data_IF_438833487798
#
_entry.id   IF_438833487798
#
_cell.length_a   1.000
_cell.length_b   1.000
_cell.length_c   1.000
_cell.angle_alpha   90.00
_cell.angle_beta   90.00
_cell.angle_gamma   90.00
#
_symmetry.space_group_name_H-M   'P 1'
#
loop_
_entity.id
_entity.type
_entity.pdbx_description
1 polymer ?
#
# COMPACT_ATOMS: atom_id res chain seq x y z
N UNK A 1 -6.92 -49.30 65.43
CA UNK A 1 -8.38 -48.44 65.12
C UNK A 1 -8.24 -47.66 64.21
N UNK A 2 -8.94 -47.60 63.19
CA UNK A 2 -10.17 -46.70 63.17
C UNK A 2 -10.20 -45.09 62.76
N UNK A 3 -9.88 -44.48 61.79
CA UNK A 3 -11.37 -43.93 60.52
C UNK A 3 -10.38 -43.70 59.42
N UNK A 4 -10.45 -43.64 58.28
CA UNK A 4 -11.21 -43.37 57.07
C UNK A 4 -12.46 -41.82 57.59
N UNK A 5 -12.44 -41.36 55.99
CA UNK A 5 -13.19 -40.44 55.49
C UNK A 5 -12.15 -39.76 54.06
N UNK A 6 -12.23 -40.41 53.02
CA UNK A 6 -13.50 -40.12 52.03
C UNK A 6 -13.83 -38.30 51.60
N UNK A 7 -13.56 -38.18 50.31
CA UNK A 7 -14.41 -37.45 49.51
C UNK A 7 -14.12 -35.64 49.60
N UNK A 8 -13.86 -34.65 48.56
CA UNK A 8 -14.53 -34.69 47.34
C UNK A 8 -13.86 -34.39 46.16
N UNK A 9 -13.82 -35.39 45.16
CA UNK A 9 -13.14 -34.85 43.89
C UNK A 9 -14.40 -33.84 42.89
N UNK A 10 -14.20 -32.61 42.67
CA UNK A 10 -15.09 -31.75 42.12
C UNK A 10 -14.97 -31.97 40.50
N UNK A 11 -15.61 -32.87 40.05
CA UNK A 11 -15.56 -32.87 38.79
C UNK A 11 -16.53 -31.86 38.13
N UNK A 12 -16.02 -30.47 37.24
CA UNK A 12 -17.00 -29.45 36.17
C UNK A 12 -17.26 -29.94 35.27
N UNK A 13 -18.43 -30.44 35.59
CA UNK A 13 -19.52 -30.84 34.44
C UNK A 13 -19.80 -30.07 33.17
N UNK A 14 -19.02 -29.22 32.21
CA UNK A 14 -19.11 -28.35 31.15
C UNK A 14 -20.41 -29.45 30.28
N UNK A 15 -21.45 -29.12 30.49
CA UNK A 15 -22.38 -29.35 29.65
C UNK A 15 -22.61 -29.26 28.32
N UNK A 16 -21.98 -29.80 27.46
CA UNK A 16 -21.57 -29.39 25.82
C UNK A 16 -23.21 -29.87 25.49
N UNK A 17 -23.92 -28.73 25.27
CA UNK A 17 -25.01 -28.85 24.61
C UNK A 17 -24.64 -29.13 23.23
N UNK A 18 -25.32 -30.39 22.97
CA UNK A 18 -24.95 -31.02 21.00
C UNK A 18 -26.23 -30.32 20.68
N UNK A 19 -26.25 -29.30 20.18
CA UNK A 19 -27.41 -28.84 19.32
C UNK A 19 -26.93 -28.90 17.70
N UNK A 20 -27.45 -29.84 16.87
CA UNK A 20 -27.36 -30.16 15.69
C UNK A 20 -27.03 -29.32 14.75
N UNK A 21 -25.63 -29.84 14.15
CA UNK A 21 -25.07 -28.86 13.23
C UNK A 21 -23.94 -30.14 12.35
N UNK A 22 -24.40 -31.14 12.01
CA UNK A 22 -24.23 -32.12 11.28
C UNK A 22 -24.59 -31.44 9.93
N UNK A 23 -23.55 -30.98 9.38
CA UNK A 23 -23.67 -30.09 7.95
C UNK A 23 -22.89 -28.83 7.62
N UNK A 24 -22.48 -28.24 8.61
CA UNK A 24 -21.60 -26.93 8.45
C UNK A 24 -20.33 -27.11 9.00
N UNK A 25 -19.91 -28.41 9.47
CA UNK A 25 -18.22 -28.24 9.57
C UNK A 25 -17.50 -28.29 8.08
N UNK A 26 -17.87 -28.96 7.46
CA UNK A 26 -17.18 -28.49 6.02
C UNK A 26 -16.92 -27.32 5.40
N UNK A 27 -17.99 -26.40 5.64
CA UNK A 27 -17.54 -24.79 5.63
C UNK A 27 -16.60 -24.13 5.84
N UNK A 28 -16.53 -24.17 7.30
CA UNK A 28 -15.16 -23.73 7.97
C UNK A 28 -14.31 -24.23 7.75
N UNK A 29 -13.99 -25.35 7.34
CA UNK A 29 -12.38 -25.63 6.79
C UNK A 29 -11.96 -25.58 5.37
N UNK A 30 -13.02 -25.55 4.10
CA UNK A 30 -12.26 -24.54 3.10
C UNK A 30 -12.03 -23.26 3.04
N UNK A 31 -12.59 -22.33 4.21
CA UNK A 31 -11.96 -20.94 4.53
C UNK A 31 -10.45 -21.35 4.80
N UNK A 32 -9.88 -22.36 4.92
CA UNK A 32 -8.16 -22.62 5.28
C UNK A 32 -7.74 -22.27 3.62
N UNK A 33 -7.61 -21.00 3.70
CA UNK A 33 -6.03 -20.44 2.93
C UNK A 33 -6.31 -20.88 0.98
N UNK A 34 -7.14 -19.54 0.67
CA UNK A 34 -7.19 -19.19 -0.42
C UNK A 34 -6.07 -18.41 -0.76
N UNK A 35 -5.13 -18.68 -1.63
CA UNK A 35 -3.82 -18.04 -1.82
C UNK A 35 -4.32 -16.93 -2.61
N UNK A 36 -3.71 -16.04 -1.71
CA UNK A 36 -3.94 -14.49 -2.57
C UNK A 36 -3.89 -14.24 -3.62
N UNK A 37 -4.61 -13.30 -4.43
CA UNK A 37 -4.36 -13.43 -6.36
C UNK A 37 -4.49 -12.09 -6.06
N UNK A 38 -3.95 -11.14 -7.59
CA UNK A 38 -4.53 -10.32 -8.01
C UNK A 38 -5.35 -9.43 -8.30
N UNK A 39 -6.45 -10.23 -7.82
CA UNK A 39 -7.95 -9.56 -8.20
C UNK A 39 -8.18 -9.24 -6.87
N UNK A 40 -7.47 -8.96 -5.59
CA UNK A 40 -7.43 -7.88 -4.27
C UNK A 40 -6.82 -6.84 -4.45
N UNK A 41 -6.49 -6.55 -5.96
CA UNK A 41 -5.47 -5.55 -6.04
C UNK A 41 -6.81 -3.92 -6.25
N UNK A 42 -6.08 -3.03 -5.06
CA UNK A 42 -7.48 -1.57 -5.21
C UNK A 42 -7.20 -1.26 -6.60
N UNK A 43 -7.32 -0.23 -6.84
CA UNK A 43 -8.18 0.72 -7.81
C UNK A 43 -7.71 2.13 -7.22
N UNK A 44 -6.67 2.55 -6.79
CA UNK A 44 -6.94 4.17 -6.57
C UNK A 44 -6.60 5.38 -7.34
N UNK A 45 -6.76 4.57 -8.95
CA UNK A 45 -6.55 5.60 -9.87
C UNK A 45 -6.46 7.36 -10.06
N UNK A 46 -6.39 8.03 -10.72
CA UNK A 46 -6.73 9.64 -10.38
C UNK A 46 -6.49 9.97 -12.03
N UNK A 47 -7.32 10.70 -12.21
CA UNK A 47 -8.05 11.41 -13.43
C UNK A 47 -8.02 10.41 -14.55
N UNK A 48 -7.69 10.50 -16.00
CA UNK A 48 -8.09 9.64 -16.86
C UNK A 48 -7.10 8.88 -16.80
N UNK A 49 -7.17 7.74 -15.76
CA UNK A 49 -6.28 6.36 -15.64
C UNK A 49 -7.10 5.72 -14.97
N UNK A 50 -7.04 4.06 -14.82
CA UNK A 50 -7.69 3.01 -14.46
C UNK A 50 -7.03 1.76 -14.55
N UNK A 51 -7.49 0.51 -13.28
CA UNK A 51 -6.38 -0.11 -13.02
C UNK A 51 -7.64 -1.67 -13.30
N UNK A 52 -7.49 -2.73 -14.18
CA UNK A 52 -8.03 -3.51 -14.37
C UNK A 52 -7.65 -5.10 -14.10
N UNK A 53 -8.24 -5.94 -13.91
CA UNK A 53 -8.23 -7.56 -14.42
C UNK A 53 -8.72 -7.60 -15.66
N UNK A 54 -7.54 -7.94 -16.88
CA UNK A 54 -7.63 -9.56 -18.12
C UNK A 54 -7.56 -10.88 -17.23
N UNK A 55 -8.20 -11.82 -17.28
CA UNK A 55 -7.67 -12.95 -16.97
C UNK A 55 -6.89 -13.03 -15.58
N UNK A 56 -5.56 -13.38 -16.14
CA UNK A 56 -5.03 -13.10 -14.64
C UNK A 56 -3.57 -12.67 -14.48
N UNK A 57 -4.43 -11.38 -15.49
CA UNK A 57 -3.03 -10.36 -15.67
C UNK A 57 -3.96 -9.15 -15.37
N UNK A 58 -3.13 -8.13 -14.55
CA UNK A 58 -3.95 -6.75 -13.87
C UNK A 58 -2.88 -6.04 -14.66
N UNK A 59 -3.96 -4.92 -15.42
CA UNK A 59 -3.40 -4.01 -15.97
C UNK A 59 -3.61 -2.76 -15.54
N UNK A 60 -2.16 -2.22 -15.09
CA UNK A 60 -2.57 -0.22 -14.80
C UNK A 60 -2.43 0.84 -16.20
N UNK A 61 -3.42 1.65 -16.50
CA UNK A 61 -3.44 2.66 -17.87
C UNK A 61 -3.34 3.54 -17.69
N UNK A 62 -3.09 4.46 -18.28
CA UNK A 62 -3.34 5.90 -18.40
C UNK A 62 -3.68 6.47 -19.92
N UNK A 63 -4.89 7.48 -20.02
CA UNK A 63 -5.06 7.88 -20.81
C UNK A 63 -4.44 9.56 -21.31
N UNK A 64 -4.25 9.30 -22.88
CA UNK A 64 -4.10 10.73 -23.17
C UNK A 64 -5.56 11.89 -23.17
N UNK A 65 -5.14 12.65 -22.56
CA UNK A 65 -6.65 13.90 -22.50
C UNK A 65 -5.75 15.13 -20.98
N UNK A 66 -6.37 16.11 -21.40
CA UNK A 66 -6.52 17.29 -19.99
C UNK A 66 -7.39 17.01 -18.96
N UNK A 67 -6.74 17.41 -17.73
CA UNK A 67 -7.39 17.33 -16.73
C UNK A 67 -7.21 18.02 -16.07
N UNK A 68 -8.26 18.37 -14.75
CA UNK A 68 -8.48 19.68 -13.82
C UNK A 68 -7.20 19.53 -13.12
N UNK A 69 -6.87 21.01 -12.74
CA UNK A 69 -5.99 20.66 -11.55
C UNK A 69 -6.68 20.34 -10.18
N UNK A 70 -6.22 19.46 -9.21
CA UNK A 70 -6.61 19.64 -8.27
C UNK A 70 -6.58 17.69 -7.59
N UNK A 71 -6.71 17.03 -8.65
CA UNK A 71 -6.53 15.63 -8.41
C UNK A 71 -5.33 14.84 -7.55
N UNK A 72 -4.43 15.32 -7.20
CA UNK A 72 -3.20 14.99 -6.89
C UNK A 72 -2.67 16.07 -5.74
N UNK A 73 -2.57 15.49 -4.60
CA UNK A 73 -2.33 16.70 -3.37
C UNK A 73 -0.90 17.82 -3.34
N UNK A 74 -0.28 17.46 -4.97
CA UNK A 74 0.67 18.24 -4.97
C UNK A 74 0.18 19.23 -6.45
N UNK A 75 -1.16 19.43 -6.92
CA UNK A 75 -1.50 20.12 -7.52
C UNK A 75 -1.60 19.76 -8.84
N UNK A 76 -0.63 18.43 -9.13
CA UNK A 76 -0.66 18.11 -10.88
C UNK A 76 -2.60 18.53 -11.34
N UNK A 77 -1.68 17.91 -13.00
CA UNK A 77 -3.14 17.80 -13.79
C UNK A 77 -2.58 16.23 -14.89
N UNK A 78 -1.78 15.83 -14.44
CA UNK A 78 -1.00 14.56 -15.60
C UNK A 78 -2.35 13.62 -15.39
N UNK A 79 -1.91 12.31 -15.49
CA UNK A 79 -2.47 10.71 -15.01
C UNK A 79 -1.83 9.77 -14.39
N UNK A 80 -2.37 9.34 -13.55
CA UNK A 80 -1.86 8.21 -12.71
C UNK A 80 -2.90 6.97 -12.21
N UNK A 81 -2.03 6.01 -12.76
CA UNK A 81 -2.94 4.69 -12.79
C UNK A 81 -2.21 4.28 -11.63
N UNK A 82 -3.03 3.56 -10.44
CA UNK A 82 -2.04 3.67 -9.08
C UNK A 82 -2.77 2.49 -8.61
N UNK A 83 -2.70 1.54 -8.07
CA UNK A 83 -3.25 0.10 -7.49
C UNK A 83 -2.47 0.20 -6.07
N UNK A 84 -3.33 -0.64 -5.15
CA UNK A 84 -2.82 -1.18 -4.09
C UNK A 84 -2.62 -1.71 -3.76
N UNK A 85 -2.17 -2.97 -2.60
CA UNK A 85 -1.90 -4.69 -2.46
C UNK A 85 -2.29 -4.24 -1.09
N UNK A 86 -3.95 -4.42 -0.55
CA UNK A 86 -4.19 -5.17 0.68
C UNK A 86 -3.74 -5.70 1.61
N UNK A 87 -3.59 -6.09 2.69
CA UNK A 87 -2.71 -6.98 3.75
C UNK A 87 -1.28 -6.62 4.38
N UNK A 88 -1.39 -5.34 4.39
CA UNK A 88 0.25 -5.14 5.16
C UNK A 88 -0.37 -3.78 6.03
N UNK A 89 -0.94 -3.56 6.10
CA UNK A 89 -0.81 -2.36 7.94
C UNK A 89 -0.22 -3.07 8.28
N UNK A 90 0.34 -2.83 9.08
CA UNK A 90 0.92 -2.77 10.37
C UNK A 90 1.76 -3.52 9.99
N UNK A 91 2.26 -3.97 9.19
CA UNK A 91 3.88 -4.82 8.57
C UNK A 91 5.18 -4.10 9.19
N UNK A 92 5.62 -4.46 9.82
CA UNK A 92 6.63 -3.99 10.32
C UNK A 92 7.58 -3.98 9.30
N UNK A 93 8.62 -3.02 8.89
CA UNK A 93 9.26 -2.39 7.34
C UNK A 93 10.45 -3.26 7.82
N UNK A 94 11.21 -3.65 8.81
CA UNK A 94 11.97 -4.96 9.52
C UNK A 94 11.78 -6.30 8.81
N UNK A 95 10.70 -6.25 8.76
CA UNK A 95 10.28 -8.06 8.38
C UNK A 95 10.14 -7.86 6.78
N UNK A 96 10.53 -6.79 6.03
CA UNK A 96 10.22 -6.84 4.22
C UNK A 96 11.87 -7.43 4.29
N UNK A 97 11.75 -8.34 3.66
CA UNK A 97 12.77 -8.83 2.82
C UNK A 97 12.93 -8.63 1.48
N UNK A 98 12.15 -8.51 0.71
CA UNK A 98 11.91 -8.63 -0.88
C UNK A 98 10.73 -8.47 -1.37
N UNK A 99 10.24 -7.63 -2.59
CA UNK A 99 9.30 -7.37 -3.24
C UNK A 99 9.66 -7.73 -4.54
N UNK A 100 8.92 -8.89 -5.41
CA UNK A 100 9.35 -9.22 -6.93
C UNK A 100 8.02 -9.28 -6.86
N UNK A 101 8.42 -8.42 -8.26
CA UNK A 101 7.13 -8.59 -9.94
C UNK A 101 7.31 -8.85 -10.99
N UNK A 102 6.20 -9.59 -11.46
CA UNK A 102 6.62 -10.16 -13.18
C UNK A 102 5.70 -9.28 -14.09
N UNK A 103 6.42 -8.31 -14.55
CA UNK A 103 5.28 -7.07 -15.23
C UNK A 103 6.08 -7.26 -16.52
N UNK A 104 5.36 -6.19 -17.78
CA UNK A 104 6.15 -5.90 -18.69
C UNK A 104 5.14 -4.35 -19.61
N UNK A 105 5.52 -3.46 -20.05
CA UNK A 105 5.08 -2.48 -20.52
C UNK A 105 4.35 -2.60 -21.98
N UNK A 106 3.50 -2.37 -22.09
CA UNK A 106 2.69 -2.54 -23.91
C UNK A 106 2.84 -0.87 -24.19
N UNK A 107 2.60 0.58 -23.61
CA UNK A 107 2.49 1.11 -23.95
C UNK A 107 3.39 2.52 -22.98
N UNK A 108 4.00 3.52 -23.93
CA UNK A 108 4.48 4.68 -23.42
C UNK A 108 6.32 4.35 -22.96
N UNK A 109 6.25 5.45 -21.98
CA UNK A 109 7.83 5.77 -21.89
C UNK A 109 8.15 5.68 -20.33
N UNK A 110 7.33 5.83 -19.15
CA UNK A 110 7.12 5.90 -17.83
C UNK A 110 7.17 4.89 -17.33
N UNK A 111 7.99 4.54 -16.30
CA UNK A 111 8.74 3.74 -15.40
C UNK A 111 7.56 2.89 -14.54
N UNK A 112 7.26 1.84 -14.19
CA UNK A 112 6.14 1.65 -13.13
C UNK A 112 7.34 1.84 -11.76
N UNK A 113 6.27 2.77 -11.24
CA UNK A 113 6.80 2.97 -9.33
C UNK A 113 5.76 1.58 -8.32
N UNK A 114 7.36 1.65 -7.62
CA UNK A 114 6.56 0.61 -6.32
C UNK A 114 6.89 2.09 -5.34
N UNK A 115 5.97 1.90 -4.60
CA UNK A 115 5.79 2.91 -3.28
C UNK A 115 5.42 2.07 -2.57
N UNK A 116 5.85 2.27 -0.67
CA UNK A 116 5.40 2.05 0.58
C UNK A 116 4.94 3.41 0.78
N UNK A 117 3.93 3.15 1.91
CA UNK A 117 2.86 3.55 2.50
C UNK A 117 3.68 3.55 4.02
N UNK A 118 4.34 4.11 4.84
CA UNK A 118 5.22 3.83 5.98
C UNK A 118 4.68 4.99 7.22
N UNK A 119 4.28 4.47 8.07
CA UNK A 119 4.43 5.29 9.41
C UNK A 119 5.80 5.01 10.16
N UNK A 120 6.24 6.27 10.37
CA UNK A 120 7.75 6.14 11.29
C UNK A 120 8.18 5.68 12.34
N UNK A 121 6.69 5.57 13.11
CA UNK A 121 7.00 4.88 14.58
C UNK A 121 5.94 3.53 14.66
N UNK A 122 5.15 3.03 13.87
CA UNK A 122 3.98 2.13 14.02
C UNK A 122 2.62 2.53 14.98
N UNK A 123 2.88 3.61 15.36
CA UNK A 123 1.73 4.17 16.26
C UNK A 123 0.48 4.87 15.86
N UNK A 124 0.16 5.19 14.45
CA UNK A 124 -0.62 5.97 13.94
C UNK A 124 -1.76 4.67 13.31
N UNK A 125 -2.95 4.29 13.45
CA UNK A 125 -3.64 3.82 12.48
C UNK A 125 -4.29 4.47 11.07
N UNK A 126 -5.48 3.90 10.70
CA UNK A 126 -5.93 4.02 9.25
C UNK A 126 -6.14 5.83 9.47
N UNK A 127 -7.17 5.31 10.89
CA UNK A 127 -8.01 6.52 11.26
C UNK A 127 -7.63 8.05 11.06
N UNK A 128 -6.55 7.93 10.80
CA UNK A 128 -5.82 9.74 10.91
C UNK A 128 -7.04 10.22 9.85
N UNK A 129 -7.42 9.73 8.66
CA UNK A 129 -7.75 10.31 7.78
C UNK A 129 -9.71 10.80 8.24
N UNK A 130 -9.93 10.01 9.69
CA UNK A 130 -11.38 10.68 10.14
C UNK A 130 -11.07 11.35 10.90
N UNK A 131 -10.32 11.97 11.43
CA UNK A 131 -10.12 13.35 12.72
C UNK A 131 -9.88 14.55 11.84
N UNK A 132 -11.07 15.33 11.90
CA UNK A 132 -10.87 16.71 11.57
C UNK A 132 -9.91 17.73 12.22
N UNK A 133 -9.01 17.31 13.17
CA UNK A 133 -8.12 18.22 13.89
C UNK A 133 -6.72 17.67 12.83
N UNK A 134 -6.55 16.26 12.45
CA UNK A 134 -5.46 15.62 11.53
C UNK A 134 -5.25 16.51 10.35
N UNK A 135 -4.02 17.08 10.27
CA UNK A 135 -3.51 18.03 9.09
C UNK A 135 -2.57 17.48 7.31
N UNK A 136 -2.68 17.83 6.75
CA UNK A 136 -1.29 17.35 5.83
C UNK A 136 -0.10 17.47 6.29
N UNK A 137 0.21 18.27 7.14
CA UNK A 137 1.65 18.65 8.39
C UNK A 137 1.85 17.69 9.04
N UNK A 138 0.51 17.01 9.86
CA UNK A 138 0.37 16.27 10.68
C UNK A 138 0.93 14.55 9.92
N UNK A 139 0.23 14.60 9.23
CA UNK A 139 0.38 13.04 7.88
C UNK A 139 2.11 13.41 7.63
N UNK A 140 2.58 14.36 7.13
CA UNK A 140 3.99 14.10 6.91
C UNK A 140 5.27 14.10 7.77
N UNK A 141 4.70 15.00 8.93
CA UNK A 141 5.61 14.48 10.05
C UNK A 141 5.40 13.08 10.54
N UNK A 142 4.49 12.48 10.77
CA UNK A 142 4.52 10.99 10.67
C UNK A 142 4.76 10.06 9.81
N UNK A 143 4.68 10.27 8.83
CA UNK A 143 4.29 9.37 7.45
C UNK A 143 5.42 9.66 6.25
N UNK A 144 5.98 8.51 5.85
CA UNK A 144 6.33 8.98 4.72
C UNK A 144 6.08 7.83 3.38
N UNK A 145 6.37 8.32 2.27
CA UNK A 145 6.31 7.69 0.84
C UNK A 145 7.50 6.92 0.56
N UNK A 146 8.10 5.65 1.21
CA UNK A 146 9.18 5.11 0.34
C UNK A 146 9.08 4.72 -0.69
N UNK A 147 9.95 5.02 -2.14
CA UNK A 147 9.80 5.10 -3.53
C UNK A 147 11.08 4.02 -3.46
N UNK A 148 11.32 3.17 -4.48
CA UNK A 148 11.82 2.13 -5.15
C UNK A 148 12.76 3.69 -6.30
N UNK A 149 13.91 3.64 -6.47
CA UNK A 149 14.63 4.11 -7.52
C UNK A 149 14.47 3.09 -8.66
N UNK A 150 13.12 3.39 -9.71
CA UNK A 150 12.86 2.43 -10.62
C UNK A 150 13.78 2.58 -11.68
N UNK A 151 14.74 3.69 -11.80
CA UNK A 151 15.72 3.72 -13.05
C UNK A 151 16.76 2.96 -13.02
N UNK A 152 16.70 2.22 -11.73
CA UNK A 152 17.57 1.51 -11.52
C UNK A 152 17.65 0.28 -11.20
N UNK A 153 15.98 -0.67 -10.98
CA UNK A 153 15.37 -1.95 -11.53
C UNK A 153 14.69 -1.94 -12.57
N UNK A 154 13.90 -1.06 -12.94
CA UNK A 154 12.37 -1.56 -13.67
C UNK A 154 13.28 -1.13 -15.01
N UNK A 155 13.39 -1.78 -16.22
CA UNK A 155 13.82 -1.46 -17.49
C UNK A 155 12.46 -1.27 -18.70
N UNK A 156 12.40 -0.22 -19.59
CA UNK A 156 11.47 0.13 -20.30
C UNK A 156 11.17 -1.76 -21.35
N UNK A 157 11.45 -2.44 -20.56
CA UNK A 157 11.11 -3.53 -21.72
C UNK A 157 9.48 -3.82 -22.15
N UNK A 158 9.13 -4.35 -23.25
CA UNK A 158 8.08 -4.96 -24.06
C UNK A 158 7.95 -6.33 -24.00
N UNK A 159 8.77 -7.25 -23.15
CA UNK A 159 8.40 -8.74 -22.89
C UNK A 159 8.16 -8.55 -21.14
N UNK A 160 7.32 -9.67 -20.76
CA UNK A 160 7.14 -9.85 -19.31
C UNK A 160 9.09 -10.29 -18.57
N UNK A 161 9.08 -9.19 -17.73
CA UNK A 161 10.58 -9.46 -17.16
C UNK A 161 9.99 -9.54 -15.85
N UNK A 162 11.34 -10.24 -14.83
CA UNK A 162 10.87 -10.21 -13.17
C UNK A 162 11.93 -9.27 -12.53
N UNK A 163 11.39 -7.89 -11.93
CA UNK A 163 11.95 -7.53 -11.26
C UNK A 163 12.03 -7.52 -9.33
N UNK A 164 12.86 -7.44 -8.58
CA UNK A 164 13.50 -8.15 -7.28
C UNK A 164 13.57 -7.01 -7.00
N UNK A 165 13.59 -6.15 -5.74
CA UNK A 165 13.59 -5.39 -5.06
C UNK A 165 14.08 -5.85 -3.48
N UNK A 166 14.78 -5.45 -3.18
CA UNK A 166 15.84 -6.19 -1.73
C UNK A 166 15.87 -4.96 -0.76
N UNK A 167 15.61 -4.89 0.54
CA UNK A 167 16.06 -4.24 1.97
C UNK A 167 16.99 -3.71 1.70
N UNK A 168 17.97 -4.63 1.08
CA UNK A 168 19.23 -4.35 1.39
C UNK A 168 19.68 -3.62 0.21
N UNK A 169 18.98 -3.14 -1.19
CA UNK A 169 19.67 -2.58 -2.03
C UNK A 169 19.46 -0.87 -1.98
N UNK A 170 20.31 -0.36 -2.40
CA UNK A 170 20.42 0.82 -2.22
C UNK A 170 19.82 1.81 -3.62
N UNK A 171 18.63 1.92 -3.09
CA UNK A 171 17.29 2.00 -4.23
C UNK A 171 16.23 2.41 -3.24
N UNK A 172 16.30 2.64 -2.31
CA UNK A 172 15.24 3.12 -1.18
C UNK A 172 14.98 4.94 -1.00
N UNK A 173 14.23 5.23 -1.83
CA UNK A 173 13.97 6.82 -1.72
C UNK A 173 13.35 7.31 -0.52
N UNK A 174 13.33 7.72 0.45
CA UNK A 174 12.18 8.67 0.84
C UNK A 174 11.52 9.80 0.36
N UNK A 175 10.46 9.76 -0.12
CA UNK A 175 9.72 11.05 -0.96
C UNK A 175 8.94 11.43 0.11
N UNK A 176 8.92 13.17 -0.32
CA UNK A 176 8.21 14.07 0.34
C UNK A 176 8.43 15.06 0.97
N UNK A 177 8.12 16.31 1.81
CA UNK A 177 8.57 16.94 2.80
C UNK A 177 8.05 16.33 3.96
N UNK A 178 8.99 16.25 5.04
CA UNK A 178 8.72 15.85 6.57
C UNK A 178 9.74 16.16 7.16
N UNK A 179 10.29 17.21 8.69
CA UNK A 179 11.11 16.78 9.73
C UNK A 179 12.81 16.86 9.20
N UNK A 180 12.29 17.56 8.18
CA UNK A 180 13.78 17.80 8.70
C UNK A 180 15.11 16.85 7.27
N UNK A 181 13.99 15.95 7.25
CA UNK A 181 14.60 15.09 5.41
C UNK A 181 14.43 16.07 3.70
N UNK A 182 15.37 16.15 3.32
CA UNK A 182 15.31 17.14 1.99
C UNK A 182 14.49 15.96 1.02
N UNK A 183 13.83 16.71 0.37
CA UNK A 183 12.28 16.14 -0.27
C UNK A 183 12.77 15.13 -1.85
N UNK A 184 14.00 14.77 -1.35
CA UNK A 184 14.35 13.34 -2.17
C UNK A 184 15.84 13.58 -1.30
N UNK A 185 15.70 12.31 -0.29
CA UNK A 185 17.07 11.96 0.37
C UNK A 185 17.67 10.97 -0.76
N UNK A 186 18.74 11.08 -1.34
CA UNK A 186 19.42 10.14 -2.45
C UNK A 186 19.56 8.59 -1.75
N UNK A 187 19.29 7.93 -2.56
CA UNK A 187 18.78 6.35 -2.42
C UNK A 187 19.56 5.44 -1.51
N UNK A 188 19.02 5.07 -0.55
CA UNK A 188 19.69 4.52 0.93
C UNK A 188 18.70 3.36 0.98
N UNK A 189 19.80 2.25 1.82
CA UNK A 189 19.24 0.77 1.98
C UNK A 189 17.60 1.22 3.28
N UNK A 190 16.89 0.20 3.15
CA UNK A 190 15.78 0.45 4.00
C UNK A 190 16.33 0.12 5.48
N UNK A 191 17.64 -0.74 5.68
CA UNK A 191 18.47 -0.64 6.46
C UNK A 191 19.13 0.40 7.26
N UNK A 192 19.18 1.04 6.25
CA UNK A 192 19.84 2.74 7.06
C UNK A 192 18.89 4.11 7.32
N UNK A 193 17.57 3.38 6.57
CA UNK A 193 16.73 3.99 6.90
C UNK A 193 15.72 3.56 8.17
N UNK A 194 15.63 2.01 8.81
CA UNK A 194 15.24 1.61 9.49
C UNK A 194 16.77 1.99 11.03
N UNK A 195 17.49 2.22 10.81
CA UNK A 195 18.61 2.83 12.16
C UNK A 195 17.94 3.76 12.50
N UNK A 196 17.42 4.68 11.86
CA UNK A 196 16.66 5.82 12.19
C UNK A 196 14.98 6.22 12.76
N UNK A 197 14.54 5.07 12.30
CA UNK A 197 12.97 4.86 12.29
C UNK A 197 12.63 3.25 12.80
N UNK A 198 13.13 2.66 14.01
CA UNK A 198 13.44 0.99 13.88
C UNK A 198 12.03 0.03 14.65
N UNK A 199 11.23 1.22 14.46
CA UNK A 199 9.56 1.18 14.66
C UNK A 199 8.79 1.10 13.18
N UNK A 200 9.07 1.62 12.37
CA UNK A 200 8.41 2.05 11.01
C UNK A 200 7.34 0.75 10.64
N UNK A 201 6.61 1.16 9.97
CA UNK A 201 5.82 -0.36 9.62
C UNK A 201 5.10 0.44 8.07
N UNK A 202 4.39 -0.58 7.45
CA UNK A 202 3.76 -0.63 6.08
C UNK A 202 2.38 -0.13 6.73
N UNK A 203 1.55 0.94 6.20
CA UNK A 203 0.29 0.78 6.72
C UNK A 203 -0.37 1.49 5.47
N UNK A 204 -1.78 0.98 5.84
CA UNK A 204 -2.93 1.55 5.06
C UNK A 204 -2.79 3.26 5.71
N UNK A 205 -3.11 4.23 4.73
CA UNK A 205 -3.60 5.57 5.22
C UNK A 205 -3.55 6.53 3.76
N UNK A 206 -3.87 8.01 4.78
CA UNK A 206 -4.11 8.78 3.93
C UNK A 206 -2.44 9.16 3.09
N UNK A 207 -2.23 8.82 1.67
CA UNK A 207 -1.37 9.57 1.25
C UNK A 207 -1.28 11.28 1.14
N UNK A 208 -0.03 11.90 1.37
CA UNK A 208 -0.25 13.53 1.39
C UNK A 208 1.40 13.69 0.78
N UNK A 209 1.89 13.27 -0.49
CA UNK A 209 3.16 13.28 -1.05
C UNK A 209 3.05 12.36 -2.36
N UNK A 210 3.68 12.56 -2.89
CA UNK A 210 4.66 11.82 -4.36
C UNK A 210 4.00 11.47 -5.42
N UNK A 211 2.63 12.71 -5.44
CA UNK A 211 1.69 12.55 -6.74
C UNK A 211 0.35 11.41 -6.52
N UNK A 212 0.43 11.52 -4.80
CA UNK A 212 -0.85 10.23 -4.98
C UNK A 212 -2.47 11.37 -4.68
N UNK A 213 -3.16 10.48 -5.02
CA UNK A 213 -4.47 11.06 -5.28
C UNK A 213 -5.02 11.65 -3.88
N UNK A 214 -5.81 12.42 -4.29
CA UNK A 214 -6.24 13.61 -3.15
C UNK A 214 -7.97 12.95 -3.40
N UNK A 215 -8.64 13.41 -2.20
CA UNK A 215 -9.67 12.79 -2.01
C UNK A 215 -10.83 14.27 -2.59
N UNK A 216 -11.97 14.39 -3.12
CA UNK A 216 -12.52 14.79 -4.76
C UNK A 216 -14.01 15.21 -3.62
N UNK A 217 -13.75 16.14 -2.38
CA UNK A 217 -14.39 16.20 -1.73
C UNK A 217 -14.83 17.90 -1.19
N UNK A 218 -15.61 18.06 0.05
CA UNK A 218 -16.52 19.09 -0.02
C UNK A 218 -15.44 20.16 1.10
N UNK A 219 -14.12 21.07 0.56
CA UNK A 219 -12.90 20.98 0.96
C UNK A 219 -11.83 21.27 0.58
N UNK A 220 -11.41 19.78 -0.41
CA UNK A 220 -10.13 19.54 -0.48
C UNK A 220 -10.16 19.79 -1.70
N UNK A 221 -11.11 19.82 -2.86
CA UNK A 221 -10.73 20.18 -4.43
C UNK A 221 -10.23 21.77 -4.26
N UNK A 222 -9.24 21.99 -4.92
CA UNK A 222 -8.30 23.30 -5.03
C UNK A 222 -8.12 23.41 -6.18
N UNK A 223 -7.71 23.97 -7.25
CA UNK A 223 -7.32 24.78 -8.33
C UNK A 223 -6.10 24.36 -8.20
N UNK A 224 -5.39 24.01 -7.27
CA UNK A 224 -3.83 24.51 -6.30
C UNK A 224 -3.13 22.92 -5.73
N UNK A 225 -2.13 22.97 -5.54
CA UNK A 225 -1.55 21.53 -4.42
C UNK A 225 -2.17 22.27 -3.00
N UNK A 226 -1.87 20.58 -2.25
CA UNK A 226 -3.22 20.72 -0.54
C UNK A 226 -1.92 21.89 -0.02
N UNK A 227 -2.54 22.97 0.90
CA UNK A 227 -1.74 23.37 1.67
C UNK A 227 -1.03 22.65 3.03
N UNK A 228 -0.13 22.64 3.63
CA UNK A 228 0.39 21.54 4.69
C UNK A 228 -0.96 21.70 5.57
N UNK A 229 -1.64 23.22 5.84
CA UNK A 229 -2.90 23.45 6.94
C UNK A 229 -3.96 22.66 6.20
N UNK A 230 -4.52 22.05 5.44
CA UNK A 230 -5.41 21.42 4.75
C UNK A 230 -5.66 20.22 5.64
N UNK A 231 -6.88 19.61 5.35
CA UNK A 231 -7.09 18.88 6.64
C UNK A 231 -6.55 17.40 5.86
N UNK A 232 -5.84 16.07 6.73
CA UNK A 232 -5.59 15.15 6.46
C UNK A 232 -6.66 14.10 5.70
N UNK A 233 -8.21 14.43 5.78
CA UNK A 233 -8.61 13.56 4.98
C UNK A 233 -8.79 13.94 3.66
N UNK A 234 -8.17 15.05 3.08
CA UNK A 234 -7.97 15.46 1.64
C UNK A 234 -6.85 14.81 1.41
N UNK A 235 -5.92 14.08 1.76
CA UNK A 235 -5.38 12.87 0.93
C UNK A 235 -6.11 11.67 0.63
N UNK A 236 -6.12 11.04 -0.24
CA UNK A 236 -6.78 9.53 -0.65
C UNK A 236 -5.96 8.62 -0.25
N UNK A 237 -6.97 7.75 0.96
CA UNK A 237 -6.90 6.78 1.58
C UNK A 237 -5.83 5.81 0.94
N UNK A 238 -4.63 5.14 0.61
CA UNK A 238 -3.68 3.90 0.29
C UNK A 238 -3.65 2.91 0.85
N UNK A 239 -3.50 1.54 -0.04
CA UNK A 239 -3.65 0.42 0.95
C UNK A 239 -1.89 0.40 0.45
N UNK A 240 -0.82 0.01 1.68
CA UNK A 240 0.45 0.21 1.69
C UNK A 240 1.46 -0.15 1.06
N UNK A 241 1.45 -1.02 0.24
CA UNK A 241 2.12 -1.59 -1.44
C UNK A 241 1.50 -1.01 -2.44
N UNK A 242 2.38 -0.04 -2.65
CA UNK A 242 1.50 0.85 -4.21
C UNK A 242 2.50 0.27 -5.07
N UNK A 243 1.33 0.19 -6.78
CA UNK A 243 2.19 0.07 -8.10
C UNK A 243 1.67 1.49 -8.39
N UNK A 244 2.14 2.36 -9.46
CA UNK A 244 1.60 3.16 -10.02
C UNK A 244 2.56 3.16 -11.72
N UNK A 245 1.66 3.91 -12.64
CA UNK A 245 2.31 4.42 -13.59
C UNK A 245 2.27 5.47 -14.11
N UNK A 246 2.52 6.62 -14.69
CA UNK A 246 2.29 7.83 -15.02
C UNK A 246 2.48 8.72 -14.15
N UNK A 247 2.12 10.42 -14.35
CA UNK A 247 2.65 11.27 -13.97
C UNK A 247 1.59 12.27 -13.50
N UNK A 248 2.11 12.96 -12.10
CA UNK A 248 1.33 14.07 -12.31
C UNK A 248 1.38 15.48 -12.75
N UNK A 249 2.55 15.17 -13.58
CA UNK A 249 2.84 16.21 -14.78
C UNK A 249 2.20 16.10 -16.20
N UNK A 250 2.12 14.92 -16.53
CA UNK A 250 1.87 14.76 -18.25
C UNK A 250 0.58 14.03 -17.71
N UNK A 251 -0.14 14.00 -19.47
CA UNK A 251 -1.00 13.14 -19.53
C UNK A 251 -0.79 12.47 -21.02
N UNK A 252 0.18 11.82 -20.90
CA UNK A 252 0.32 10.98 -21.51
C UNK A 252 -0.35 9.40 -21.66
N UNK A 253 -0.52 8.73 -22.83
CA UNK A 253 -1.11 6.81 -22.31
C UNK A 253 0.09 5.98 -21.95
N UNK A 254 -0.22 5.41 -21.18
CA UNK A 254 1.06 4.78 -20.78
C UNK A 254 0.32 3.54 -20.15
N UNK A 255 0.67 1.98 -20.34
CA UNK A 255 -0.07 0.54 -20.19
C UNK A 255 1.23 -0.04 -19.24
N UNK A 256 0.82 -0.72 -18.61
CA UNK A 256 1.86 -1.62 -17.69
C UNK A 256 0.45 -2.79 -17.52
N UNK A 257 1.37 -4.27 -17.35
CA UNK A 257 1.02 -5.60 -17.58
C UNK A 257 1.58 -5.93 -16.01
N UNK A 258 1.10 -6.51 -15.50
CA UNK A 258 1.56 -7.08 -13.92
C UNK A 258 0.89 -8.86 -14.36
N UNK A 259 1.50 -9.67 -13.81
CA UNK A 259 0.85 -11.26 -13.46
C UNK A 259 1.23 -12.17 -12.70
N UNK A 260 2.01 -10.95 -11.82
CA UNK A 260 2.98 -11.73 -10.77
C UNK A 260 2.84 -10.59 -9.77
N UNK A 261 3.02 -10.68 -7.78
CA UNK A 261 3.71 -9.99 -7.57
C UNK A 261 3.91 -11.07 -6.17
N UNK A 262 5.04 -10.79 -5.31
CA UNK A 262 5.29 -11.47 -4.62
C UNK A 262 5.77 -10.53 -3.58
N UNK A 263 5.62 -10.64 -2.15
CA UNK A 263 6.07 -9.66 -1.10
C UNK A 263 6.74 -10.96 -0.09
N UNK A 264 8.17 -10.92 0.07
CA UNK A 264 8.63 -11.97 0.93
C UNK A 264 8.23 -13.64 0.56
N UNK A 265 7.68 -14.35 1.28
CA UNK A 265 7.03 -15.38 0.93
C UNK A 265 5.89 -15.36 0.06
N UNK A 266 5.02 -14.74 0.25
CA UNK A 266 3.67 -14.43 -0.23
C UNK A 266 3.36 -14.46 -1.31
N UNK A 267 2.92 -14.99 -2.61
CA UNK A 267 2.37 -15.09 -4.10
C UNK A 267 1.54 -14.08 -4.25
N UNK A 268 1.05 -13.12 -5.10
CA UNK A 268 -0.19 -12.95 -5.88
C UNK A 268 -0.15 -13.23 -7.35
N UNK A 269 -1.33 -14.47 -7.59
CA UNK A 269 -1.06 -14.73 -9.18
C UNK A 269 -2.99 -14.78 -9.29
#
# INVERSE_FOLDING_TARGET
MKQSTKSHLGLLCLSLVFLNACGQADAIIDAVTAKPSLTQLVDQSVNQASTAMSGAVFQLQTQTGANPVGAFVGGGAGNKAISSLPGYHKFPLSQLSTITFEAKRTTGSTLLYLNLIVDLDCTLDEDLSNTTAATIANIRANRKILSVDQFTVVALDDSYSSYTVNAIDSIWLAVGTAGGLPANNPGGTLITFLATYPNACIINGVADDGGMGREVGVGCQTGAGLATSAPAYCGKLVNGIVFAVGSSSTATQETWLIRKIKVNSTEYQ
#
